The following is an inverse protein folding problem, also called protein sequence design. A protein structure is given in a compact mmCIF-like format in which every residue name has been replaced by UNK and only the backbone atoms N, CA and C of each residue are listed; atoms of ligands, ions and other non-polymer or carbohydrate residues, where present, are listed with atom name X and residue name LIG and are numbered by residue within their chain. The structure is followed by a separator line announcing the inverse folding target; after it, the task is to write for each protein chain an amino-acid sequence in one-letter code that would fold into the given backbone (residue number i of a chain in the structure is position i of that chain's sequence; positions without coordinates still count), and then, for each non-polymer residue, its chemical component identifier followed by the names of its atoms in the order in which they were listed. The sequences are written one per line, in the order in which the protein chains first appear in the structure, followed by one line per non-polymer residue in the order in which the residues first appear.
data_IF_526322849062
#
_entry.id   IF_526322849062
#
_cell.length_a   1.000
_cell.length_b   1.000
_cell.length_c   1.000
_cell.angle_alpha   90.00
_cell.angle_beta   90.00
_cell.angle_gamma   90.00
#
_symmetry.space_group_name_H-M   'P 1'
#
loop_
_entity.id
_entity.type
_entity.pdbx_description
1 polymer ?
#
# COMPACT_ATOMS: atom_id res chain seq x y z
N UNK A 1 -1.52 -10.18 -7.04
CA UNK A 1 -0.68 -9.42 -7.70
C UNK A 1 0.34 -10.21 -8.58
N UNK A 2 0.91 -9.90 -9.56
CA UNK A 2 1.72 -10.74 -10.25
C UNK A 2 3.08 -9.31 -10.37
N UNK A 3 3.64 -9.49 -9.56
CA UNK A 3 5.14 -8.70 -9.51
C UNK A 3 6.07 -9.21 -10.77
N UNK A 4 6.37 -8.74 -11.70
CA UNK A 4 6.79 -9.29 -13.05
C UNK A 4 8.55 -9.32 -13.15
N UNK A 5 9.31 -8.96 -11.98
CA UNK A 5 10.97 -8.73 -11.25
C UNK A 5 11.27 -7.76 -10.54
N UNK A 6 12.15 -7.73 -9.72
CA UNK A 6 12.53 -6.76 -8.75
C UNK A 6 14.46 -6.23 -9.60
N UNK A 7 14.02 -5.47 -9.41
CA UNK A 7 15.36 -3.85 -10.09
C UNK A 7 16.63 -4.26 -9.00
N UNK A 8 17.45 -5.12 -9.78
CA UNK A 8 18.72 -5.11 -8.64
C UNK A 8 19.33 -3.78 -7.80
N UNK A 9 19.55 -2.91 -9.29
CA UNK A 9 20.39 -1.83 -9.46
C UNK A 9 19.69 -0.33 -9.96
N UNK A 10 18.42 -0.15 -8.68
CA UNK A 10 17.72 0.51 -9.14
C UNK A 10 18.39 2.23 -9.12
N UNK A 11 19.50 2.56 -8.83
CA UNK A 11 20.60 3.89 -8.85
C UNK A 11 21.31 4.20 -10.00
N UNK A 12 21.07 2.70 -10.81
CA UNK A 12 21.83 3.13 -12.21
C UNK A 12 20.67 3.83 -13.58
N UNK A 13 19.81 3.55 -12.92
CA UNK A 13 18.39 2.95 -13.87
C UNK A 13 17.78 4.32 -13.35
N UNK A 14 17.56 5.33 -14.69
CA UNK A 14 16.33 6.29 -14.53
C UNK A 14 15.05 6.05 -14.30
N UNK A 15 14.54 5.82 -12.92
CA UNK A 15 13.49 5.26 -12.50
C UNK A 15 12.53 6.13 -12.36
N UNK A 16 13.00 7.54 -12.33
CA UNK A 16 11.87 8.73 -12.31
C UNK A 16 11.25 8.35 -11.28
N UNK A 17 11.71 8.11 -10.19
CA UNK A 17 10.63 8.19 -8.62
C UNK A 17 10.62 9.93 -8.16
N UNK A 18 11.29 10.47 -8.86
CA UNK A 18 11.22 12.10 -8.27
C UNK A 18 9.63 12.61 -9.12
N UNK A 19 9.48 12.17 -10.23
CA UNK A 19 8.40 12.46 -10.31
C UNK A 19 7.30 11.70 -10.33
N UNK A 20 7.44 10.70 -9.66
CA UNK A 20 6.12 9.29 -9.07
C UNK A 20 5.21 9.35 -9.13
N UNK A 21 4.38 8.91 -9.33
CA UNK A 21 2.65 9.25 -8.89
C UNK A 21 2.71 8.48 -7.32
N UNK A 22 2.50 8.86 -6.42
CA UNK A 22 2.20 8.68 -5.10
C UNK A 22 0.61 7.53 -5.01
N UNK A 23 0.69 6.55 -4.55
CA UNK A 23 -0.45 6.27 -3.88
C UNK A 23 -0.54 5.82 -2.93
N UNK A 24 -1.76 6.54 -1.91
CA UNK A 24 -1.39 6.16 -0.35
C UNK A 24 -2.58 5.27 -0.39
N UNK A 25 -2.37 4.04 0.54
CA UNK A 25 -3.25 3.32 0.62
C UNK A 25 -3.19 2.95 2.43
N UNK A 26 -4.44 3.69 2.84
CA UNK A 26 -4.13 3.71 3.85
C UNK A 26 -5.18 2.41 4.39
N UNK A 27 -4.51 1.23 5.52
CA UNK A 27 -5.29 0.50 6.16
C UNK A 27 -5.93 0.97 7.63
N UNK A 28 -7.75 0.07 7.63
CA UNK A 28 -7.52 0.16 8.99
C UNK A 28 -7.50 -0.01 10.27
N UNK A 29 -6.91 -0.99 9.72
CA UNK A 29 -5.43 -1.68 10.90
C UNK A 29 -4.39 -0.89 11.50
N UNK A 30 -4.02 0.37 11.26
CA UNK A 30 -2.90 1.19 11.37
C UNK A 30 -2.19 1.27 10.21
N UNK A 31 -1.33 0.08 9.48
CA UNK A 31 -0.36 0.29 8.56
C UNK A 31 -0.79 1.14 7.43
N UNK A 32 -0.14 2.06 6.54
CA UNK A 32 -0.09 2.75 5.72
C UNK A 32 0.53 2.00 4.64
N UNK A 33 0.08 1.83 3.33
CA UNK A 33 1.04 1.54 2.05
C UNK A 33 1.29 2.39 1.45
N UNK A 34 2.58 3.08 0.40
CA UNK A 34 2.47 4.69 0.07
C UNK A 34 3.11 3.61 -0.98
N UNK A 35 2.42 3.74 -2.34
CA UNK A 35 3.46 2.80 -3.86
C UNK A 35 3.75 4.18 -4.56
N UNK A 36 4.94 4.38 -5.14
CA UNK A 36 5.55 5.32 -5.71
C UNK A 36 5.85 4.49 -7.50
N UNK A 37 4.82 5.17 -7.98
CA UNK A 37 5.72 4.70 -9.03
C UNK A 37 5.96 5.95 -10.58
N UNK A 38 7.29 5.44 -10.44
CA UNK A 38 8.34 5.85 -11.49
C UNK A 38 8.29 5.47 -13.08
N UNK A 39 9.16 5.90 -13.51
CA UNK A 39 8.98 5.68 -15.37
C UNK A 39 8.89 4.63 -15.98
N UNK A 40 8.35 4.54 -16.94
CA UNK A 40 8.27 3.21 -17.55
C UNK A 40 9.42 2.50 -18.19
N UNK A 41 9.80 1.36 -17.56
CA UNK A 41 10.79 0.27 -18.02
C UNK A 41 10.37 -0.69 -19.01
N UNK A 42 10.27 -0.35 -19.95
CA UNK A 42 9.14 -1.28 -21.55
C UNK A 42 8.34 -1.22 -21.25
N UNK A 43 7.24 -2.09 -21.17
CA UNK A 43 6.05 -2.75 -20.79
C UNK A 43 6.10 -2.59 -19.24
N UNK A 44 7.05 -2.35 -18.73
CA UNK A 44 6.27 -2.39 -17.17
C UNK A 44 7.01 -0.90 -16.49
N UNK A 45 6.32 -0.58 -14.85
CA UNK A 45 6.94 0.49 -14.40
C UNK A 45 7.55 0.07 -13.13
N UNK A 46 8.44 1.11 -12.88
CA UNK A 46 8.88 1.14 -11.75
C UNK A 46 8.62 1.57 -10.51
N UNK A 47 7.98 0.76 -9.41
CA UNK A 47 7.39 0.67 -8.94
C UNK A 47 7.92 0.21 -7.35
N UNK A 48 8.09 1.59 -6.19
CA UNK A 48 8.62 1.53 -5.09
C UNK A 48 7.59 1.49 -3.79
N UNK A 49 7.46 0.59 -3.11
CA UNK A 49 6.64 0.37 -2.04
C UNK A 49 7.04 0.47 -0.98
N UNK A 50 6.52 2.13 0.18
CA UNK A 50 6.56 2.26 0.70
C UNK A 50 5.85 1.76 2.12
N UNK A 51 6.28 0.77 3.16
CA UNK A 51 5.22 0.29 4.82
C UNK A 51 5.62 1.38 5.23
N UNK A 52 4.94 1.99 6.34
CA UNK A 52 4.76 2.94 6.88
C UNK A 52 3.61 2.90 8.13
N UNK A 53 3.71 2.81 9.42
CA UNK A 53 2.46 2.69 10.26
C UNK A 53 3.09 1.78 11.26
N UNK A 54 1.99 2.25 12.62
CA UNK A 54 2.18 1.06 13.61
C UNK A 54 0.33 0.34 13.66
N UNK A 55 0.67 -0.31 13.68
CA UNK A 55 -1.06 -1.27 14.24
C UNK A 55 -1.16 -0.28 15.56
N UNK A 56 -2.36 0.00 15.90
CA UNK A 56 -2.90 0.92 16.61
C UNK A 56 -2.75 -0.39 18.11
N UNK A 57 -2.06 0.23 18.79
CA UNK A 57 -1.72 0.02 20.28
C UNK A 57 -2.68 -0.29 21.34
N UNK A 58 -4.29 0.04 21.22
CA UNK A 58 -5.13 0.20 22.23
C UNK A 58 -6.59 -0.06 21.06
N UNK A 59 -7.49 -0.89 21.69
CA UNK A 59 -8.20 -1.05 21.49
C UNK A 59 -9.36 -0.60 21.64
N UNK A 60 -10.31 0.72 20.69
CA UNK A 60 -11.61 1.35 21.17
C UNK A 60 -12.74 0.13 22.06
N UNK A 61 -12.76 0.31 23.54
CA UNK A 61 -13.44 -0.12 24.16
C UNK A 61 -14.88 -0.57 23.29
N UNK A 62 -16.05 -0.74 22.46
CA UNK A 62 -16.87 -1.19 22.58
C UNK A 62 -17.84 -0.77 23.99
N UNK A 63 -18.27 -0.12 24.04
CA UNK A 63 -19.25 0.70 25.19
C UNK A 63 -19.98 -0.58 25.96
N UNK A 64 -20.37 -1.74 25.40
CA UNK A 64 -21.13 -2.34 26.09
C UNK A 64 -20.54 -3.97 25.65
N UNK A 65 -19.31 -4.32 25.60
CA UNK A 65 -18.37 -5.57 25.63
C UNK A 65 -19.07 -6.26 27.01
N UNK A 66 -19.67 -7.19 27.03
CA UNK A 66 -19.86 -8.24 28.52
C UNK A 66 -17.84 -8.65 28.46
N UNK A 67 -17.63 -8.81 30.18
CA UNK A 67 -16.37 -8.89 30.47
C UNK A 67 -15.95 -10.13 29.83
N UNK A 68 -16.51 -11.43 29.61
CA UNK A 68 -16.32 -12.69 28.83
C UNK A 68 -15.45 -12.05 27.75
N UNK A 69 -16.35 -11.01 26.62
CA UNK A 69 -15.78 -11.12 25.40
C UNK A 69 -14.60 -10.11 25.19
N UNK A 70 -14.48 -9.36 26.18
CA UNK A 70 -13.31 -8.60 26.00
C UNK A 70 -12.08 -8.85 26.09
N UNK A 71 -11.73 -10.32 27.16
CA UNK A 71 -10.87 -11.02 27.55
C UNK A 71 -10.19 -12.06 26.09
N UNK A 72 -11.40 -12.33 25.09
CA UNK A 72 -11.10 -13.36 24.21
C UNK A 72 -10.61 -12.09 22.95
N UNK A 73 -11.14 -11.13 22.91
CA UNK A 73 -11.16 -10.19 21.96
C UNK A 73 -9.54 -9.43 22.17
N UNK A 74 -9.21 -9.12 23.69
CA UNK A 74 -8.07 -8.75 23.93
C UNK A 74 -6.89 -9.60 23.30
N UNK A 75 -6.89 -10.76 23.82
CA UNK A 75 -5.98 -11.81 23.33
C UNK A 75 -5.85 -11.86 21.64
N UNK A 76 -7.07 -11.97 20.69
CA UNK A 76 -6.98 -12.11 19.58
C UNK A 76 -6.24 -10.41 19.18
N UNK A 77 -6.50 -9.36 19.57
CA UNK A 77 -5.95 -8.35 18.86
C UNK A 77 -4.84 -8.24 19.51
N UNK A 78 -3.94 -8.56 20.70
CA UNK A 78 -2.44 -8.84 20.39
C UNK A 78 -2.12 -9.95 19.34
N UNK A 79 -2.87 -11.04 19.40
CA UNK A 79 -2.16 -12.03 18.20
C UNK A 79 -2.26 -11.55 16.92
N UNK A 80 -3.16 -10.32 16.86
CA UNK A 80 -3.76 -10.37 15.16
C UNK A 80 -2.38 -8.98 15.30
N UNK A 81 -2.12 -7.89 16.24
CA UNK A 81 -1.09 -6.97 16.96
C UNK A 81 0.26 -7.39 16.34
N UNK A 82 0.44 -8.63 17.14
CA UNK A 82 1.95 -9.45 16.23
C UNK A 82 2.13 -9.58 15.11
N UNK A 83 1.00 -10.76 15.17
CA UNK A 83 0.93 -11.08 13.30
C UNK A 83 1.14 -9.43 12.09
N UNK A 84 0.51 -8.57 12.61
CA UNK A 84 0.81 -6.93 11.77
C UNK A 84 2.40 -7.02 12.20
N UNK A 85 2.74 -6.79 13.13
CA UNK A 85 4.11 -6.10 13.31
C UNK A 85 5.11 -6.93 12.49
N UNK A 86 4.79 -8.32 12.67
CA UNK A 86 5.71 -9.09 11.62
C UNK A 86 5.77 -8.89 10.55
N UNK A 87 4.39 -8.94 9.82
CA UNK A 87 4.05 -8.48 8.70
C UNK A 87 4.50 -7.26 8.07
N UNK A 88 4.65 -5.61 8.86
CA UNK A 88 5.22 -4.69 8.28
C UNK A 88 6.71 -4.77 8.87
N UNK A 89 7.47 -5.40 9.33
CA UNK A 89 8.78 -5.32 9.36
C UNK A 89 9.26 -6.25 7.95
N UNK A 90 8.31 -7.30 7.49
CA UNK A 90 9.05 -7.94 6.22
C UNK A 90 8.44 -6.93 5.21
N UNK A 91 7.39 -6.27 5.43
CA UNK A 91 6.73 -5.69 4.61
C UNK A 91 7.82 -4.08 4.04
N UNK A 92 8.34 -3.51 5.37
CA UNK A 92 9.25 -2.64 5.88
C UNK A 92 10.66 -3.40 4.83
N UNK A 93 10.92 -4.06 4.50
CA UNK A 93 12.02 -5.08 4.14
C UNK A 93 11.77 -4.48 2.49
N UNK A 94 10.60 -4.76 2.15
CA UNK A 94 9.94 -4.76 0.86
C UNK A 94 10.11 -3.17 -0.12
N UNK A 95 10.52 -2.30 1.16
CA UNK A 95 10.15 -0.40 1.03
C UNK A 95 11.81 -0.54 -0.11
N UNK A 96 13.24 -1.25 -0.15
CA UNK A 96 14.44 -0.93 -0.05
C UNK A 96 14.49 -1.57 -1.53
N UNK A 97 13.50 -2.17 -2.18
CA UNK A 97 13.52 -3.28 -3.36
C UNK A 97 12.60 -2.17 -4.31
N UNK A 98 13.02 -1.93 -5.58
CA UNK A 98 12.42 -1.02 -6.67
C UNK A 98 11.56 -2.08 -7.27
N UNK A 99 10.41 -2.63 -7.80
CA UNK A 99 9.92 -3.40 -8.19
C UNK A 99 9.37 -2.88 -9.88
N UNK A 100 9.18 -4.31 -10.70
CA UNK A 100 8.50 -3.89 -12.06
C UNK A 100 7.46 -4.61 -12.14
N UNK A 101 6.51 -3.71 -12.12
CA UNK A 101 5.38 -3.75 -12.57
C UNK A 101 4.38 -3.64 -13.81
N UNK A 102 3.88 -4.79 -13.97
CA UNK A 102 3.42 -4.32 -15.21
C UNK A 102 2.45 -3.55 -15.59
N UNK A 103 2.42 -2.74 -16.81
CA UNK A 103 1.52 -2.00 -17.37
C UNK A 103 -0.11 -1.90 -17.07
N UNK A 104 -0.44 -2.73 -17.07
CA UNK A 104 -1.50 -3.61 -16.84
C UNK A 104 -2.58 -3.18 -15.52
N UNK A 105 -1.80 -3.37 -14.31
CA UNK A 105 -1.82 -2.96 -12.92
C UNK A 105 -1.62 -1.65 -12.86
N UNK A 106 -0.62 -0.55 -13.47
CA UNK A 106 0.01 0.26 -13.51
C UNK A 106 -1.62 1.48 -14.11
N UNK A 107 -1.82 1.41 -15.28
CA UNK A 107 -2.29 2.12 -15.69
C UNK A 107 -3.81 2.66 -15.37
N UNK A 108 -4.64 1.19 -15.00
CA UNK A 108 -5.46 1.84 -14.13
C UNK A 108 -5.47 2.89 -13.21
N UNK A 109 -4.31 2.54 -12.24
CA UNK A 109 -4.14 3.37 -11.42
C UNK A 109 -3.73 4.94 -12.09
N UNK A 110 -2.86 5.12 -12.52
CA UNK A 110 -2.82 6.17 -13.38
C UNK A 110 -3.65 6.90 -14.40
N UNK A 111 -4.80 6.01 -14.21
CA UNK A 111 -5.59 6.74 -14.77
C UNK A 111 -6.61 7.46 -14.03
N UNK A 112 -6.35 9.09 -14.50
CA UNK A 112 -7.09 10.09 -14.31
C UNK A 112 -8.41 9.76 -13.11
N UNK A 113 -8.70 9.82 -11.99
CA UNK A 113 -10.27 10.20 -11.71
C UNK A 113 -11.33 10.95 -12.47
N UNK A 114 -10.63 11.81 -13.47
CA UNK A 114 -11.88 12.43 -14.59
C UNK A 114 -12.02 11.56 -15.42
N UNK A 115 -11.76 10.40 -16.02
CA UNK A 115 -11.54 9.21 -16.56
C UNK A 115 -12.23 8.26 -16.35
N UNK A 116 -12.92 7.95 -14.81
CA UNK A 116 -13.54 7.16 -14.43
C UNK A 116 -14.80 7.64 -14.03
N UNK A 117 -15.02 8.98 -13.88
CA UNK A 117 -16.59 9.53 -13.76
C UNK A 117 -16.95 10.01 -15.46
N UNK A 118 -18.07 9.43 -15.18
CA UNK A 118 -18.52 9.81 -16.96
C UNK A 118 -18.64 11.42 -16.69
N UNK A 119 -17.97 11.66 -18.38
CA UNK A 119 -17.94 13.41 -18.10
C UNK A 119 -18.86 14.15 -17.61
N UNK A 120 -18.99 14.71 -16.43
CA UNK A 120 -20.41 16.04 -16.61
C UNK A 120 -20.45 16.60 -17.62
N UNK A 121 -21.35 15.72 -18.52
CA UNK A 121 -21.98 16.66 -19.95
C UNK A 121 -22.58 18.13 -18.98
N UNK A 122 -21.53 19.50 -19.44
CA UNK A 122 -21.38 20.59 -19.46
C UNK A 122 -23.07 20.88 -19.93
N UNK A 123 -24.37 20.79 -19.41
CA UNK A 123 -25.39 21.19 -19.42
C UNK A 123 -25.10 22.95 -20.12
N UNK A 124 -24.85 23.19 -21.21
CA UNK A 124 -25.31 24.68 -21.93
C UNK A 124 -26.74 24.78 -22.13
#
# INVERSE_FOLDING_TARGET
MNLVDVVADPAKVDTGLDHAVVVKAETFDGPNYTLRIGNRAGDNYYVRVVVSGEPRKTRAPAKDEKAEDRGKKDKEFEEQRKKLVEKLEREKKLDKWTYLVGKNVVEPLLRDRSQLMPEKKKKS
#
